data_IF_329904752562
#
_entry.id   IF_329904752562
#
_cell.length_a   1.000
_cell.length_b   1.000
_cell.length_c   1.000
_cell.angle_alpha   90.00
_cell.angle_beta   90.00
_cell.angle_gamma   90.00
#
_symmetry.space_group_name_H-M   'P 1'
#
loop_
_entity.id
_entity.type
_entity.pdbx_description
1 polymer ?
#
# COMPACT_ATOMS: atom_id res chain seq x y z
N UNK A 1 25.96 -5.12 -0.57
CA UNK A 1 24.78 -4.48 -0.62
C UNK A 1 24.25 -3.82 -1.99
N UNK A 2 22.87 -4.63 -2.40
CA UNK A 2 22.69 -4.17 -3.08
C UNK A 2 21.23 -2.47 -3.08
N UNK A 3 21.35 -2.12 -3.86
CA UNK A 3 20.79 -0.98 -3.97
C UNK A 3 19.59 -0.99 -4.02
N UNK A 4 18.88 -0.57 -2.43
CA UNK A 4 17.26 -0.70 -2.19
C UNK A 4 16.69 -0.24 -3.23
N UNK A 5 16.15 -1.43 -4.14
CA UNK A 5 14.86 -1.17 -5.16
C UNK A 5 14.22 0.32 -4.31
N UNK A 6 14.41 1.04 -4.84
CA UNK A 6 13.36 2.58 -4.20
C UNK A 6 11.73 2.01 -4.45
N UNK A 7 10.74 1.77 -3.00
CA UNK A 7 9.89 1.52 -3.31
C UNK A 7 8.74 2.62 -4.35
N UNK A 8 8.24 2.15 -5.59
CA UNK A 8 7.78 2.74 -6.37
C UNK A 8 6.58 3.31 -5.94
N UNK A 9 6.56 4.44 -5.01
CA UNK A 9 5.58 4.99 -4.30
C UNK A 9 5.94 6.66 -3.89
N UNK A 10 5.77 7.21 -5.67
CA UNK A 10 4.78 8.51 -5.94
C UNK A 10 4.15 8.78 -6.42
N UNK A 11 2.95 9.36 -6.10
CA UNK A 11 1.67 9.20 -6.42
C UNK A 11 1.80 10.40 -8.00
N UNK A 12 3.23 11.05 -8.00
CA UNK A 12 4.03 11.47 -9.48
C UNK A 12 4.11 10.17 -10.16
N UNK A 13 4.02 8.96 -9.54
CA UNK A 13 4.69 8.12 -10.93
C UNK A 13 3.34 7.52 -11.61
N UNK A 14 2.09 7.14 -10.61
CA UNK A 14 1.02 6.73 -11.19
C UNK A 14 0.37 7.91 -12.42
N UNK A 15 0.43 8.95 -12.46
CA UNK A 15 -0.02 9.87 -12.83
C UNK A 15 0.71 10.30 -14.40
N UNK A 16 2.00 9.58 -14.55
CA UNK A 16 2.42 9.59 -15.29
C UNK A 16 2.25 8.42 -16.35
N UNK A 17 1.34 7.00 -15.92
CA UNK A 17 1.04 5.82 -16.33
C UNK A 17 -0.43 5.58 -16.53
N UNK A 18 -1.08 6.45 -16.92
CA UNK A 18 -2.55 6.56 -17.01
C UNK A 18 -3.74 6.32 -15.88
N UNK A 19 -5.11 6.52 -16.28
CA UNK A 19 -5.45 6.10 -14.48
C UNK A 19 -5.18 4.16 -14.46
N UNK A 20 -4.65 4.94 -12.92
CA UNK A 20 -4.31 3.72 -12.38
C UNK A 20 -5.47 2.40 -12.22
N UNK A 21 -6.79 2.73 -11.93
CA UNK A 21 -8.22 1.86 -11.95
C UNK A 21 -7.73 1.21 -13.34
N UNK A 22 -7.49 2.04 -14.54
CA UNK A 22 -7.56 1.63 -15.62
C UNK A 22 -6.37 0.54 -15.42
N UNK A 23 -5.20 0.21 -14.97
CA UNK A 23 -3.99 -0.03 -14.80
C UNK A 23 -4.64 -1.37 -14.15
N UNK A 24 -5.49 -1.48 -13.22
CA UNK A 24 -5.47 -2.25 -12.29
C UNK A 24 -6.44 -3.32 -12.45
N UNK A 25 -7.24 -3.15 -13.35
CA UNK A 25 -8.19 -3.38 -13.76
C UNK A 25 -7.87 -4.52 -15.23
N UNK A 26 -6.76 -3.65 -16.21
CA UNK A 26 -5.97 -4.69 -17.30
C UNK A 26 -4.65 -5.97 -16.52
N UNK A 27 -4.62 -5.40 -15.29
CA UNK A 27 -3.97 -6.57 -14.80
C UNK A 27 -4.95 -8.18 -14.21
N UNK A 28 -5.86 -7.95 -14.29
CA UNK A 28 -7.12 -8.70 -14.41
C UNK A 28 -8.13 -8.78 -15.34
N UNK A 29 -7.24 -8.24 -16.44
CA UNK A 29 -7.88 -8.72 -17.93
C UNK A 29 -9.32 -7.84 -17.98
N UNK A 30 -9.65 -6.81 -17.11
CA UNK A 30 -10.93 -6.21 -16.95
C UNK A 30 -11.99 -6.68 -16.21
N UNK A 31 -11.38 -8.01 -15.06
CA UNK A 31 -12.21 -8.50 -14.21
C UNK A 31 -12.13 -7.32 -12.82
N UNK A 32 -13.03 -6.60 -12.38
CA UNK A 32 -13.23 -5.21 -11.38
C UNK A 32 -13.19 -6.57 -10.20
N UNK A 33 -13.84 -7.34 -9.90
CA UNK A 33 -14.34 -8.23 -9.18
C UNK A 33 -13.27 -9.08 -8.26
N UNK A 34 -12.35 -9.51 -9.23
CA UNK A 34 -10.37 -9.80 -9.59
C UNK A 34 -10.14 -8.75 -8.77
N UNK A 35 -9.94 -7.57 -9.53
CA UNK A 35 -9.04 -6.40 -9.23
C UNK A 35 -9.15 -6.23 -7.81
N UNK A 36 -10.75 -5.76 -6.98
CA UNK A 36 -11.05 -5.41 -5.60
C UNK A 36 -10.70 -6.37 -4.49
N UNK A 37 -10.78 -7.95 -5.18
CA UNK A 37 -10.56 -8.92 -4.27
C UNK A 37 -9.00 -9.36 -4.17
N UNK A 38 -8.13 -8.68 -5.06
CA UNK A 38 -6.90 -8.74 -5.04
C UNK A 38 -6.56 -7.43 -4.06
N UNK A 39 -7.24 -6.55 -4.22
CA UNK A 39 -6.71 -5.22 -3.58
C UNK A 39 -7.29 -5.23 -1.92
N UNK A 40 -8.25 -5.97 -1.77
CA UNK A 40 -8.37 -5.92 -0.86
C UNK A 40 -7.76 -6.97 0.22
N UNK A 41 -6.97 -7.85 -0.18
CA UNK A 41 -5.81 -8.84 0.12
C UNK A 41 -4.65 -8.47 0.26
N UNK A 42 -4.35 -7.41 -0.55
CA UNK A 42 -3.21 -5.98 -0.34
C UNK A 42 -3.12 -5.28 0.96
N UNK A 43 -4.48 -4.81 0.72
CA UNK A 43 -4.42 -4.20 2.14
C UNK A 43 -4.48 -4.61 3.34
N UNK A 44 -5.05 -5.42 3.69
CA UNK A 44 -5.11 -6.28 4.62
C UNK A 44 -3.51 -7.05 5.20
N UNK A 45 -2.73 -7.43 3.63
CA UNK A 45 -0.95 -7.45 3.49
C UNK A 45 -0.60 -6.57 4.99
N UNK A 46 -0.90 -5.19 3.95
CA UNK A 46 -0.15 -3.77 4.85
C UNK A 46 -0.28 -3.87 5.76
N UNK A 47 -1.92 -3.84 6.40
CA UNK A 47 -2.04 -3.54 7.69
C UNK A 47 -1.71 -4.80 8.55
N UNK A 48 -1.49 -5.75 8.43
CA UNK A 48 -0.73 -6.64 9.06
C UNK A 48 0.71 -6.17 9.29
N UNK A 49 1.34 -6.40 8.26
CA UNK A 49 2.67 -5.50 8.36
C UNK A 49 2.70 -4.28 8.99
N UNK A 50 2.14 -3.58 9.12
CA UNK A 50 2.24 -2.13 9.80
C UNK A 50 1.98 -2.47 11.43
N UNK A 51 0.56 -3.77 11.84
CA UNK A 51 0.54 -4.05 13.25
C UNK A 51 2.30 -4.75 13.49
N UNK A 52 2.73 -5.79 12.89
CA UNK A 52 3.53 -6.22 13.18
C UNK A 52 5.01 -5.12 13.27
N UNK A 53 4.74 -4.35 12.73
CA UNK A 53 5.84 -3.08 12.67
C UNK A 53 5.83 -2.14 14.24
N UNK A 54 4.92 -1.88 14.04
CA UNK A 54 3.90 -1.14 15.56
C UNK A 54 4.10 -1.73 16.52
N UNK A 55 4.25 -3.04 16.83
CA UNK A 55 4.57 -3.96 17.72
C UNK A 55 6.14 -3.96 18.10
N UNK A 56 6.76 -4.32 17.23
CA UNK A 56 8.46 -4.29 17.21
C UNK A 56 9.05 -2.87 17.89
N UNK A 57 8.18 -2.02 16.99
CA UNK A 57 8.70 -0.50 16.99
C UNK A 57 8.03 -0.01 19.05
N UNK A 58 8.94 0.18 19.41
CA UNK A 58 8.27 0.50 20.70
C UNK A 58 7.80 2.61 20.35
N UNK A 59 6.90 2.52 22.18
CA UNK A 59 6.16 4.29 21.93
C UNK A 59 7.15 5.05 21.71
N UNK A 60 8.85 5.30 21.66
CA UNK A 60 9.48 6.35 21.91
C UNK A 60 10.22 6.62 20.31
N UNK A 61 10.17 5.08 19.61
CA UNK A 61 10.24 5.53 17.98
C UNK A 61 9.46 6.41 17.26
N UNK A 62 8.27 6.28 17.54
CA UNK A 62 7.30 7.34 16.60
C UNK A 62 7.18 8.78 17.05
N UNK A 63 8.33 9.02 18.72
CA UNK A 63 7.59 10.11 19.28
C UNK A 63 6.51 10.50 19.79
N UNK A 64 5.56 9.58 20.13
CA UNK A 64 4.36 9.29 20.23
C UNK A 64 2.99 9.52 18.82
N UNK A 65 3.51 9.70 18.14
CA UNK A 65 2.75 9.41 17.01
C UNK A 65 1.93 8.14 16.75
N UNK A 66 0.50 8.30 16.13
CA UNK A 66 -0.10 7.03 16.59
C UNK A 66 -1.15 7.31 14.74
N UNK A 67 -0.67 6.47 14.17
CA UNK A 67 -1.68 6.48 12.81
C UNK A 67 -2.93 6.23 12.82
N UNK A 68 -3.75 6.56 12.23
CA UNK A 68 -5.67 6.35 12.56
C UNK A 68 -5.72 5.78 11.29
N UNK A 69 -6.45 5.01 11.49
CA UNK A 69 -6.82 4.05 10.38
C UNK A 69 -7.99 4.28 9.32
N UNK A 70 -9.00 5.10 10.04
CA UNK A 70 -10.13 5.86 9.41
C UNK A 70 -9.62 7.23 8.29
N UNK A 71 -9.73 7.15 6.77
CA UNK A 71 -9.54 7.85 6.39
C UNK A 71 -10.49 9.01 6.50
N UNK A 72 -10.08 10.34 6.80
CA UNK A 72 -11.71 11.03 6.76
C UNK A 72 -11.58 12.28 5.47
#
# INVERSE_FOLDING_TARGET
MQPLCEPVTDAATLDAAGDPVDAALAWHGGDARATIETLLADCAHLQRQLELMRAAMGRGFTRGWEPSVRRD
#
